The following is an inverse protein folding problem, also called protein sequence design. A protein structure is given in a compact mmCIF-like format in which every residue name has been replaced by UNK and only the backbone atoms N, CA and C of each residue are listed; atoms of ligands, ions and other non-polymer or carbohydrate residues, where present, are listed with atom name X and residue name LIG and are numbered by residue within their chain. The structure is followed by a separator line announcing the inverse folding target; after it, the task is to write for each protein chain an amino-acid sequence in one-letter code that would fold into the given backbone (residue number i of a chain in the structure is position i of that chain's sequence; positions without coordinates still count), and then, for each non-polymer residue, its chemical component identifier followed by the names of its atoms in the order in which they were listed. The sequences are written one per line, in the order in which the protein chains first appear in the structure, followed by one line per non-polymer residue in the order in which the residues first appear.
data_IF_625071807770
#
_entry.id   IF_625071807770
#
_cell.length_a   1.000
_cell.length_b   1.000
_cell.length_c   1.000
_cell.angle_alpha   90.00
_cell.angle_beta   90.00
_cell.angle_gamma   90.00
#
_symmetry.space_group_name_H-M   'P 1'
#
loop_
_entity.id
_entity.type
_entity.pdbx_description
1 polymer ?
#
# COMPACT_ATOMS: atom_id res chain seq x y z
N UNK A 1 65.89 35.11 -10.76
CA UNK A 1 64.55 34.88 -9.79
C UNK A 1 63.87 34.03 -10.61
N UNK A 2 64.20 33.22 -10.04
CA UNK A 2 63.73 31.90 -10.43
C UNK A 2 63.22 30.93 -9.40
N UNK A 3 62.19 30.42 -9.20
CA UNK A 3 62.07 29.46 -7.59
C UNK A 3 61.46 28.51 -7.98
N UNK A 4 61.90 27.20 -8.06
CA UNK A 4 61.39 25.82 -8.22
C UNK A 4 60.24 25.18 -7.41
N UNK A 5 58.88 25.31 -8.18
CA UNK A 5 57.76 24.87 -7.60
C UNK A 5 58.10 23.31 -6.98
N UNK A 6 57.68 23.01 -5.90
CA UNK A 6 57.79 21.33 -5.22
C UNK A 6 57.00 20.48 -6.13
N UNK A 7 57.17 19.60 -6.26
CA UNK A 7 56.23 18.04 -6.49
C UNK A 7 55.31 17.73 -5.54
N UNK A 8 54.30 16.99 -5.19
CA UNK A 8 53.09 16.39 -4.21
C UNK A 8 53.74 15.29 -3.69
N UNK A 9 53.08 14.67 -2.76
CA UNK A 9 53.60 13.84 -1.63
C UNK A 9 52.83 12.81 -1.92
N UNK A 10 52.78 11.58 -2.03
CA UNK A 10 52.38 10.42 -2.47
C UNK A 10 51.90 9.98 -0.73
N UNK A 11 50.28 10.25 -0.88
CA UNK A 11 49.68 9.31 0.28
C UNK A 11 49.50 7.97 0.11
N UNK A 12 49.90 7.12 1.28
CA UNK A 12 49.98 5.38 1.13
C UNK A 12 49.17 5.15 2.43
N UNK A 13 47.94 4.38 1.49
CA UNK A 13 46.60 3.74 2.30
C UNK A 13 46.99 2.62 2.29
N UNK A 14 47.66 2.14 3.53
CA UNK A 14 47.68 0.96 3.57
C UNK A 14 46.00 0.80 4.75
N UNK A 15 45.71 -0.34 3.60
CA UNK A 15 44.24 -0.89 4.29
C UNK A 15 44.69 -2.68 4.80
N UNK A 16 44.45 -3.07 6.17
CA UNK A 16 44.40 -4.04 6.52
C UNK A 16 43.21 -4.43 6.59
N UNK A 17 43.01 -5.26 6.45
CA UNK A 17 41.56 -6.57 6.56
C UNK A 17 41.23 -6.94 7.80
N UNK A 18 40.60 -6.51 9.15
CA UNK A 18 39.53 -7.21 10.11
C UNK A 18 38.78 -8.12 9.69
N UNK A 19 39.06 -9.14 10.36
CA UNK A 19 38.30 -9.94 11.24
C UNK A 19 36.95 -10.65 11.04
N UNK A 20 36.27 -12.00 10.53
CA UNK A 20 35.14 -12.53 10.36
C UNK A 20 34.60 -12.75 11.95
N UNK A 21 33.31 -12.56 12.12
CA UNK A 21 32.24 -12.46 13.47
C UNK A 21 32.58 -14.86 13.66
N UNK A 22 32.57 -14.85 14.72
CA UNK A 22 32.28 -16.52 15.31
C UNK A 22 31.00 -16.70 15.62
N UNK A 23 30.59 -18.20 15.00
CA UNK A 23 29.29 -18.43 15.33
C UNK A 23 28.70 -19.20 16.63
N UNK A 24 28.43 -18.74 17.68
CA UNK A 24 27.61 -19.50 18.67
C UNK A 24 28.13 -19.60 19.96
N UNK A 25 27.08 -19.29 20.92
CA UNK A 25 26.40 -19.40 21.99
C UNK A 25 24.89 -18.65 22.52
N UNK A 26 24.20 -18.88 22.80
CA UNK A 26 23.13 -19.78 23.89
C UNK A 26 22.14 -19.76 23.93
N UNK A 27 21.36 -20.60 24.85
CA UNK A 27 20.56 -21.81 24.34
C UNK A 27 18.98 -21.36 24.99
N UNK A 28 18.19 -22.62 24.90
CA UNK A 28 16.91 -22.86 24.96
C UNK A 28 16.35 -22.49 26.21
N UNK A 29 15.04 -21.63 26.70
CA UNK A 29 14.18 -21.99 27.43
C UNK A 29 13.46 -21.02 26.97
N UNK A 30 11.70 -21.26 26.69
CA UNK A 30 10.53 -20.43 27.31
C UNK A 30 9.57 -20.63 25.92
N UNK A 31 8.57 -21.98 26.28
CA UNK A 31 7.69 -21.39 25.41
C UNK A 31 6.60 -20.39 26.23
N UNK A 32 6.11 -19.29 24.98
CA UNK A 32 4.57 -18.37 25.76
C UNK A 32 4.33 -17.46 24.24
N UNK A 33 3.20 -18.54 23.98
CA UNK A 33 2.35 -18.41 22.45
C UNK A 33 2.10 -16.84 22.40
N UNK A 34 2.54 -15.84 21.91
CA UNK A 34 2.11 -14.62 21.21
C UNK A 34 2.83 -14.20 19.90
N UNK A 35 1.25 -14.51 18.76
CA UNK A 35 1.45 -14.42 17.41
C UNK A 35 1.46 -12.68 17.09
N UNK A 36 2.38 -12.15 17.09
CA UNK A 36 3.13 -11.04 16.07
C UNK A 36 4.28 -11.29 15.74
N UNK A 37 4.54 -12.14 15.17
CA UNK A 37 5.87 -12.61 14.14
C UNK A 37 5.98 -11.65 12.54
N UNK A 38 6.36 -10.32 12.90
CA UNK A 38 6.49 -9.79 11.54
C UNK A 38 8.10 -10.77 10.77
N UNK A 39 7.57 -11.32 9.69
CA UNK A 39 8.29 -12.42 8.91
C UNK A 39 9.34 -11.40 7.76
N UNK A 40 10.47 -11.32 8.46
CA UNK A 40 11.45 -10.82 7.61
C UNK A 40 11.55 -11.94 6.80
N UNK A 41 11.55 -11.89 5.84
CA UNK A 41 12.38 -12.87 4.76
C UNK A 41 13.01 -11.65 3.64
N UNK A 42 14.02 -12.13 3.29
CA UNK A 42 15.60 -11.37 2.47
C UNK A 42 14.98 -11.22 0.92
N UNK A 43 14.88 -10.28 0.82
CA UNK A 43 15.66 -10.10 -0.79
C UNK A 43 16.60 -9.53 -1.23
N UNK A 44 17.79 -9.45 -0.85
CA UNK A 44 18.65 -8.85 -1.16
C UNK A 44 18.79 -9.32 -3.12
N UNK A 45 18.42 -8.36 -4.15
CA UNK A 45 18.41 -9.01 -5.07
C UNK A 45 18.93 -7.73 -5.81
N UNK A 46 20.53 -8.16 -6.64
CA UNK A 46 21.18 -6.98 -7.66
C UNK A 46 20.38 -5.44 -8.47
N UNK A 47 21.07 -4.97 -8.45
CA UNK A 47 21.40 -3.72 -8.99
C UNK A 47 21.72 -4.20 -10.66
N UNK A 48 20.99 -4.83 -11.62
CA UNK A 48 21.73 -5.01 -12.72
C UNK A 48 21.66 -3.43 -13.28
N UNK A 49 22.50 -2.60 -13.95
CA UNK A 49 23.08 -1.97 -15.14
C UNK A 49 22.55 -2.44 -16.25
N UNK A 50 21.27 -1.75 -16.55
CA UNK A 50 21.45 -2.26 -18.19
C UNK A 50 21.82 -1.12 -19.07
N UNK A 51 23.06 -0.66 -19.20
CA UNK A 51 23.22 0.17 -20.34
C UNK A 51 23.34 -0.16 -21.92
N UNK A 52 21.97 -0.15 -22.06
CA UNK A 52 21.70 -0.46 -23.86
C UNK A 52 22.38 1.18 -24.59
N UNK A 53 23.05 0.43 -25.03
CA UNK A 53 23.67 1.50 -26.89
C UNK A 53 23.10 0.59 -27.45
N UNK A 54 22.48 1.60 -28.45
CA UNK A 54 21.99 0.80 -29.79
C UNK A 54 22.94 0.63 -30.61
N UNK A 55 23.46 -0.52 -31.53
CA UNK A 55 24.31 -0.70 -32.55
C UNK A 55 23.46 -0.99 -34.11
N UNK A 56 22.80 -0.29 -34.54
CA UNK A 56 22.12 -0.26 -35.74
C UNK A 56 22.84 -0.80 -36.83
N UNK A 57 23.03 -1.70 -37.43
CA UNK A 57 22.82 -2.85 -39.13
C UNK A 57 21.93 -3.40 -39.79
N UNK A 58 21.66 -3.10 -41.04
CA UNK A 58 21.43 -4.23 -41.81
C UNK A 58 20.09 -4.77 -42.42
N UNK A 59 19.63 -3.96 -42.76
CA UNK A 59 18.74 -4.30 -44.51
C UNK A 59 17.47 -5.62 -44.84
N UNK A 60 16.63 -5.29 -44.59
CA UNK A 60 15.54 -5.79 -45.78
C UNK A 60 15.50 -6.83 -46.34
N UNK A 61 14.42 -6.51 -47.38
CA UNK A 61 12.52 -7.21 -46.91
C UNK A 61 12.16 -8.62 -47.40
N UNK A 62 11.42 -9.13 -47.14
CA UNK A 62 10.81 -10.27 -48.06
C UNK A 62 9.25 -9.78 -47.66
N UNK A 63 8.67 -9.71 -48.51
CA UNK A 63 7.47 -10.07 -49.50
C UNK A 63 5.96 -10.24 -48.50
N UNK A 64 5.13 -10.18 -48.93
CA UNK A 64 3.61 -10.14 -48.41
C UNK A 64 3.65 -11.91 -49.05
N UNK A 65 2.15 -12.08 -47.93
CA UNK A 65 1.51 -13.34 -48.69
C UNK A 65 0.04 -12.85 -47.94
N UNK A 66 -1.04 -12.75 -49.12
CA UNK A 66 -2.31 -12.77 -48.67
C UNK A 66 -2.82 -14.14 -48.90
N UNK A 67 -3.68 -13.90 -47.79
CA UNK A 67 -4.61 -15.39 -48.26
C UNK A 67 -6.19 -14.77 -47.58
N UNK A 68 -6.77 -14.33 -48.48
CA UNK A 68 -8.54 -14.67 -48.26
C UNK A 68 -8.79 -15.60 -47.48
N UNK A 69 -9.44 -16.18 -46.06
CA UNK A 69 -10.52 -17.43 -46.60
C UNK A 69 -11.55 -17.10 -45.46
N UNK A 70 -12.71 -17.36 -45.49
CA UNK A 70 -14.32 -17.04 -45.77
C UNK A 70 -14.96 -17.78 -44.66
N UNK A 71 -15.79 -17.07 -44.27
CA UNK A 71 -17.38 -17.58 -44.02
C UNK A 71 -17.73 -18.82 -43.29
N UNK A 72 -17.71 -18.92 -41.92
CA UNK A 72 -19.06 -20.19 -41.58
C UNK A 72 -19.78 -19.07 -40.48
N UNK A 73 -21.10 -19.03 -40.65
CA UNK A 73 -21.96 -18.52 -39.47
C UNK A 73 -22.83 -19.35 -38.49
N UNK A 74 -22.98 -19.54 -37.40
CA UNK A 74 -24.10 -19.82 -36.56
C UNK A 74 -24.38 -21.51 -36.13
N UNK A 75 -24.68 -21.59 -34.82
CA UNK A 75 -26.16 -21.21 -34.70
C UNK A 75 -26.31 -20.63 -33.02
N UNK A 76 -27.47 -19.39 -32.89
CA UNK A 76 -28.12 -19.30 -32.03
C UNK A 76 -28.79 -20.41 -31.22
N UNK A 77 -28.69 -20.74 -29.48
CA UNK A 77 -30.12 -21.04 -29.52
C UNK A 77 -30.72 -20.69 -28.80
N UNK A 78 -32.22 -21.19 -29.40
CA UNK A 78 -33.65 -20.47 -29.29
C UNK A 78 -34.18 -20.92 -27.74
N UNK A 79 -34.64 -19.48 -27.02
CA UNK A 79 -35.13 -19.63 -25.76
C UNK A 79 -37.09 -20.15 -26.51
N UNK A 80 -37.32 -21.07 -25.64
CA UNK A 80 -39.04 -21.55 -25.97
C UNK A 80 -39.29 -20.86 -25.00
N UNK A 81 -40.55 -19.98 -25.28
CA UNK A 81 -41.84 -18.95 -24.19
C UNK A 81 -42.53 -20.27 -23.60
N UNK A 82 -42.24 -19.40 -21.92
CA UNK A 82 -43.27 -20.28 -20.79
C UNK A 82 -44.26 -19.23 -20.96
N UNK A 83 -45.56 -19.90 -21.16
CA UNK A 83 -46.85 -19.68 -20.83
C UNK A 83 -47.44 -19.10 -19.53
N UNK A 84 -47.98 -18.01 -18.97
CA UNK A 84 -48.63 -17.82 -18.39
C UNK A 84 -50.00 -18.71 -17.63
N UNK A 85 -49.88 -18.69 -16.68
CA UNK A 85 -51.39 -18.45 -15.98
C UNK A 85 -51.29 -18.78 -14.77
N UNK A 86 -52.57 -18.26 -13.97
CA UNK A 86 -52.88 -17.32 -12.65
C UNK A 86 -52.91 -17.45 -11.45
N UNK A 87 -53.11 -16.35 -10.71
CA UNK A 87 -52.92 -16.47 -9.52
C UNK A 87 -54.38 -16.89 -8.76
N UNK A 88 -54.12 -18.20 -7.63
CA UNK A 88 -55.00 -17.89 -6.54
C UNK A 88 -54.94 -17.01 -5.36
N UNK A 89 -56.06 -16.20 -5.32
CA UNK A 89 -56.39 -15.57 -4.25
C UNK A 89 -56.80 -16.43 -3.12
N UNK A 90 -56.29 -15.86 -1.83
CA UNK A 90 -57.05 -16.76 -0.57
C UNK A 90 -56.64 -15.62 0.37
N UNK A 91 -57.82 -15.01 1.17
CA UNK A 91 -58.16 -14.23 1.93
C UNK A 91 -57.56 -14.07 3.36
N UNK A 92 -57.47 -13.46 4.00
CA UNK A 92 -56.71 -12.81 5.49
C UNK A 92 -57.42 -13.42 6.41
N UNK A 93 -56.10 -14.64 7.01
CA UNK A 93 -56.81 -15.04 8.60
C UNK A 93 -55.27 -15.01 9.58
N UNK A 94 -55.81 -14.50 10.71
CA UNK A 94 -55.38 -13.89 12.05
C UNK A 94 -53.95 -13.96 12.37
N UNK A 95 -53.79 -12.75 12.98
CA UNK A 95 -52.16 -12.64 13.08
C UNK A 95 -51.93 -13.28 14.88
N UNK A 96 -50.82 -14.50 14.62
CA UNK A 96 -50.62 -14.82 15.90
C UNK A 96 -49.87 -14.00 16.77
N UNK A 97 -49.80 -13.78 18.07
CA UNK A 97 -48.89 -12.47 18.51
C UNK A 97 -47.08 -12.63 18.45
N UNK A 98 -47.03 -11.31 18.64
CA UNK A 98 -45.80 -11.05 18.69
C UNK A 98 -44.97 -12.00 20.09
N UNK A 99 -44.36 -12.53 19.21
CA UNK A 99 -42.80 -13.44 20.08
C UNK A 99 -41.94 -12.95 19.94
N UNK A 100 -41.44 -11.83 20.79
CA UNK A 100 -40.67 -11.32 21.20
C UNK A 100 -39.24 -12.02 20.54
N UNK A 101 -38.46 -11.09 19.21
CA UNK A 101 -37.73 -11.33 18.77
C UNK A 101 -36.44 -11.22 19.67
N UNK A 102 -35.48 -12.66 19.91
CA UNK A 102 -34.53 -12.45 20.26
C UNK A 102 -33.63 -12.18 19.90
N UNK A 103 -33.06 -10.50 19.56
CA UNK A 103 -32.30 -9.66 19.01
C UNK A 103 -30.72 -10.91 18.99
N UNK A 104 -30.55 -11.47 17.69
CA UNK A 104 -29.44 -12.48 17.70
C UNK A 104 -28.23 -11.19 17.57
N UNK A 105 -27.54 -11.64 19.04
CA UNK A 105 -25.87 -11.05 19.04
C UNK A 105 -25.07 -11.03 17.95
N UNK A 106 -25.40 -9.95 17.04
CA UNK A 106 -24.44 -9.81 16.10
C UNK A 106 -22.45 -9.88 16.72
N UNK A 107 -21.89 -10.33 16.98
CA UNK A 107 -20.93 -10.94 17.74
C UNK A 107 -20.22 -9.34 17.07
N UNK A 108 -19.97 -7.52 17.49
CA UNK A 108 -19.90 -6.50 16.48
C UNK A 108 -18.19 -6.54 16.94
N UNK A 109 -17.28 -7.54 15.95
CA UNK A 109 -16.19 -6.87 15.99
C UNK A 109 -15.42 -5.58 16.27
N UNK A 110 -15.54 -5.55 17.98
CA UNK A 110 -15.18 -4.32 18.59
C UNK A 110 -13.81 -3.60 17.49
N UNK A 111 -13.46 -3.20 16.48
CA UNK A 111 -12.36 -1.96 15.95
C UNK A 111 -11.86 -1.82 17.26
N UNK A 112 -10.51 -1.65 16.99
CA UNK A 112 -9.71 -0.98 18.02
C UNK A 112 -10.35 1.40 17.97
N UNK A 113 -11.52 1.32 18.70
CA UNK A 113 -11.62 2.82 19.11
C UNK A 113 -10.84 3.23 20.02
N UNK A 114 -9.34 2.92 20.12
CA UNK A 114 -8.38 3.44 21.37
C UNK A 114 -7.08 3.10 20.16
N UNK A 115 -5.92 3.96 19.60
CA UNK A 115 -4.95 3.55 18.80
C UNK A 115 -4.47 2.83 19.87
N UNK A 116 -2.95 1.56 19.63
CA UNK A 116 -2.77 0.95 20.29
C UNK A 116 -1.93 1.67 21.01
N UNK A 117 -1.95 1.28 22.82
CA UNK A 117 -1.42 1.83 23.54
C UNK A 117 -0.45 0.99 23.93
N UNK A 118 -0.05 -0.06 23.69
CA UNK A 118 1.04 -0.72 23.97
C UNK A 118 1.94 -0.16 23.26
N UNK A 119 3.09 0.06 23.45
CA UNK A 119 4.32 0.22 22.13
C UNK A 119 4.78 -0.71 22.77
N UNK A 120 5.76 -0.97 21.79
CA UNK A 120 7.00 -2.01 21.96
C UNK A 120 7.93 -1.27 23.06
N UNK A 121 8.79 -1.85 23.48
CA UNK A 121 9.69 -1.51 24.21
C UNK A 121 11.20 -0.25 23.90
N UNK A 122 11.43 -0.95 22.36
CA UNK A 122 12.28 0.14 21.60
C UNK A 122 11.14 1.25 20.79
N UNK A 123 10.55 1.24 21.00
CA UNK A 123 9.44 2.95 20.77
C UNK A 123 10.20 4.08 21.75
N UNK A 124 10.75 5.23 20.98
CA UNK A 124 11.16 6.41 21.25
C UNK A 124 10.24 7.30 20.84
N UNK A 125 10.70 8.39 20.83
CA UNK A 125 9.76 10.24 20.56
C UNK A 125 10.85 11.19 20.58
N UNK A 126 10.18 11.73 19.14
CA UNK A 126 11.30 12.57 19.26
C UNK A 126 11.31 13.80 20.05
N UNK A 127 11.87 15.33 19.80
CA UNK A 127 12.14 16.01 20.77
C UNK A 127 11.34 16.94 20.29
N UNK A 128 10.36 17.46 21.68
CA UNK A 128 9.28 18.79 21.04
C UNK A 128 7.83 18.22 21.73
N UNK A 129 7.96 17.05 21.46
CA UNK A 129 6.81 16.23 21.66
C UNK A 129 5.35 16.16 20.54
N UNK A 130 4.61 15.51 20.84
CA UNK A 130 3.56 15.76 19.77
C UNK A 130 2.51 16.75 19.74
N UNK A 131 2.59 17.15 18.48
CA UNK A 131 1.61 18.02 17.93
C UNK A 131 0.18 17.79 19.17
N UNK A 132 -0.52 19.25 17.90
CA UNK A 132 -2.33 19.51 18.61
C UNK A 132 -2.96 18.44 17.65
N UNK A 133 -3.95 18.04 18.39
CA UNK A 133 -4.51 17.29 17.43
C UNK A 133 -5.28 18.42 16.22
N UNK A 134 -5.42 19.34 16.12
CA UNK A 134 -5.93 20.03 15.21
C UNK A 134 -4.84 20.54 14.05
N UNK A 135 -3.63 20.52 14.65
CA UNK A 135 -2.10 20.53 13.56
C UNK A 135 -2.20 19.42 12.82
N UNK A 136 -2.24 17.84 13.56
CA UNK A 136 -2.24 16.90 12.91
C UNK A 136 -3.33 16.73 11.88
N UNK A 137 -4.66 16.84 12.03
CA UNK A 137 -6.26 16.88 10.88
C UNK A 137 -5.90 17.96 10.30
N UNK A 138 -5.31 19.09 10.23
CA UNK A 138 -4.65 19.94 8.87
C UNK A 138 -3.72 19.25 7.99
N UNK A 139 -2.37 18.34 8.83
CA UNK A 139 -1.48 18.08 7.74
C UNK A 139 -2.17 16.85 6.88
N UNK A 140 -3.10 16.12 7.54
CA UNK A 140 -3.54 15.11 6.86
C UNK A 140 -4.77 15.63 5.80
N UNK A 141 -5.09 16.64 6.22
CA UNK A 141 -6.16 17.11 5.00
C UNK A 141 -5.52 17.91 3.96
N UNK A 142 -4.30 18.70 4.12
CA UNK A 142 -3.56 19.19 3.09
C UNK A 142 -2.70 18.34 2.05
N UNK A 143 -2.30 17.36 2.71
CA UNK A 143 -1.22 16.07 2.30
C UNK A 143 -2.12 15.55 1.16
N UNK A 144 -3.75 15.00 1.89
CA UNK A 144 -4.59 14.35 1.13
C UNK A 144 -4.67 15.62 -0.68
N UNK A 145 -4.99 16.99 -0.17
CA UNK A 145 -5.37 17.52 -1.15
C UNK A 145 -4.62 18.23 -2.12
N UNK A 146 -3.53 17.62 -1.50
CA UNK A 146 -1.67 17.89 -2.96
C UNK A 146 -1.50 16.67 -3.82
N UNK A 147 -1.46 17.50 -5.14
CA UNK A 147 -1.04 16.47 -6.66
C UNK A 147 0.16 16.79 -6.48
N UNK A 148 0.76 15.49 -6.84
CA UNK A 148 2.25 15.26 -7.07
C UNK A 148 2.75 15.39 -8.66
N UNK A 149 1.68 14.76 -9.44
CA UNK A 149 1.96 14.34 -10.94
C UNK A 149 1.47 16.03 -11.40
N UNK A 150 1.72 16.28 -12.43
CA UNK A 150 1.77 17.37 -13.28
C UNK A 150 0.58 17.01 -14.33
N UNK A 151 0.61 15.45 -15.02
CA UNK A 151 0.12 14.63 -16.09
C UNK A 151 -0.92 13.69 -15.86
N UNK A 152 -1.29 12.88 -14.57
CA UNK A 152 -1.97 11.84 -13.93
C UNK A 152 -2.48 12.43 -12.57
N UNK A 153 -3.41 12.40 -11.97
CA UNK A 153 -4.19 12.60 -10.85
C UNK A 153 -4.72 11.61 -10.09
N UNK A 154 -4.39 11.43 -8.53
CA UNK A 154 -4.60 10.48 -7.98
C UNK A 154 -5.90 11.27 -7.26
N UNK A 155 -7.18 10.54 -7.05
CA UNK A 155 -8.22 11.17 -6.40
C UNK A 155 -8.32 10.16 -5.18
N UNK A 156 -7.56 10.91 -4.42
CA UNK A 156 -7.15 10.81 -2.36
C UNK A 156 -7.83 11.25 -1.53
N UNK A 157 -8.74 10.34 -0.99
CA UNK A 157 -9.57 10.96 0.36
C UNK A 157 -8.87 11.12 1.39
N UNK A 158 -9.18 12.66 1.80
CA UNK A 158 -8.21 12.67 3.19
C UNK A 158 -8.99 11.51 4.57
N UNK A 159 -10.11 10.51 4.08
CA UNK A 159 -10.55 9.88 5.15
C UNK A 159 -9.53 8.48 5.10
N UNK A 160 -8.93 8.54 3.97
CA UNK A 160 -8.25 7.41 3.44
C UNK A 160 -6.36 7.34 3.77
N UNK A 161 -6.34 8.64 3.71
CA UNK A 161 -5.03 9.03 4.64
C UNK A 161 -4.96 9.20 6.13
N UNK A 162 -6.25 9.94 6.93
CA UNK A 162 -6.90 10.02 8.25
C UNK A 162 -6.57 8.07 8.76
N UNK A 163 -7.55 7.30 7.83
CA UNK A 163 -7.26 6.03 8.22
C UNK A 163 -6.27 5.22 8.84
N UNK A 164 -5.04 5.82 7.34
CA UNK A 164 -3.55 4.83 7.40
C UNK A 164 -2.88 5.76 8.57
N UNK A 165 -2.88 7.18 8.30
CA UNK A 165 -2.47 7.53 10.14
C UNK A 165 -2.97 7.21 11.05
N UNK A 166 -3.84 6.82 11.25
CA UNK A 166 -4.52 6.21 12.32
C UNK A 166 -3.83 5.31 12.78
N UNK A 167 -4.08 4.28 11.90
CA UNK A 167 -3.49 2.86 11.51
C UNK A 167 -1.94 2.70 11.81
N UNK A 168 -0.81 3.57 11.70
CA UNK A 168 0.17 3.64 11.34
C UNK A 168 0.65 4.38 13.03
N UNK A 169 0.20 5.43 13.43
CA UNK A 169 0.55 6.21 14.56
C UNK A 169 -0.56 6.00 15.60
N UNK A 170 -1.74 5.84 15.47
CA UNK A 170 -2.61 6.44 15.88
C UNK A 170 -3.04 8.17 16.73
N UNK A 171 -2.09 8.65 15.36
CA UNK A 171 -2.41 10.16 15.20
C UNK A 171 -1.16 10.29 15.83
N UNK A 172 -0.25 9.63 16.42
CA UNK A 172 0.94 10.81 17.44
C UNK A 172 1.83 10.84 16.35
N UNK A 173 2.34 11.92 16.06
CA UNK A 173 3.45 13.01 15.13
C UNK A 173 4.74 12.43 15.59
N UNK A 174 5.11 12.33 17.05
CA UNK A 174 6.15 12.39 17.49
C UNK A 174 6.63 10.66 17.95
N UNK A 175 5.62 9.68 17.32
CA UNK A 175 6.55 8.75 17.91
C UNK A 175 7.57 7.69 16.30
N UNK A 176 8.29 7.23 17.33
CA UNK A 176 9.37 6.62 16.36
C UNK A 176 9.45 5.36 16.81
N UNK A 177 8.82 4.22 16.04
CA UNK A 177 8.84 2.80 16.01
C UNK A 177 10.40 1.80 15.77
N UNK A 178 10.28 1.33 16.76
CA UNK A 178 11.48 0.27 16.56
C UNK A 178 12.43 -0.36 15.61
N UNK A 179 11.72 0.13 14.26
CA UNK A 179 12.58 -0.04 12.59
C UNK A 179 13.00 1.56 11.98
N UNK A 180 12.63 2.60 12.91
CA UNK A 180 12.73 3.62 12.37
C UNK A 180 12.05 4.63 11.89
N UNK A 181 10.73 3.65 11.91
CA UNK A 181 9.36 4.43 11.06
C UNK A 181 9.15 5.71 12.07
N UNK A 182 8.67 6.50 11.51
CA UNK A 182 8.30 7.79 12.31
C UNK A 182 7.73 8.75 12.04
N UNK A 183 7.43 9.45 12.90
CA UNK A 183 6.01 10.58 12.86
C UNK A 183 4.38 9.80 12.40
N UNK A 184 3.75 10.87 12.23
CA UNK A 184 1.94 10.68 12.13
C UNK A 184 1.67 9.22 10.97
N UNK A 185 2.51 9.12 9.99
CA UNK A 185 2.23 8.27 8.80
C UNK A 185 3.34 6.95 8.94
N UNK A 186 4.22 7.22 9.96
CA UNK A 186 5.37 5.92 10.08
C UNK A 186 6.34 5.92 9.20
N UNK A 187 6.56 6.95 8.39
CA UNK A 187 7.84 6.75 6.76
C UNK A 187 9.00 6.76 7.48
N UNK A 188 9.66 5.74 7.19
CA UNK A 188 11.14 4.98 6.83
C UNK A 188 11.98 5.74 5.97
N UNK A 189 13.39 6.21 6.68
CA UNK A 189 13.99 6.99 6.03
C UNK A 189 14.38 6.62 4.34
N UNK A 190 14.22 5.65 4.17
CA UNK A 190 14.50 5.13 2.75
C UNK A 190 13.30 5.73 1.86
N UNK A 191 11.93 5.98 2.25
CA UNK A 191 11.02 5.78 1.85
C UNK A 191 10.92 7.61 1.78
N UNK A 192 11.87 8.63 2.79
CA UNK A 192 11.64 9.54 2.74
C UNK A 192 12.56 10.07 1.73
N UNK A 193 13.79 9.27 1.40
CA UNK A 193 14.78 9.31 0.09
C UNK A 193 14.12 9.07 -1.19
N UNK A 194 13.23 8.37 -1.11
CA UNK A 194 12.84 7.46 -2.32
C UNK A 194 11.42 8.73 -2.96
N UNK A 195 10.56 9.41 -1.93
CA UNK A 195 9.78 10.56 -2.87
C UNK A 195 10.16 11.97 -2.67
N UNK A 196 11.41 12.21 -1.47
CA UNK A 196 11.66 13.17 -1.85
C UNK A 196 12.91 13.45 -3.27
N UNK A 197 13.71 12.22 -4.05
CA UNK A 197 14.18 12.11 -4.76
C UNK A 197 12.87 11.97 -6.31
N UNK A 198 12.03 11.07 -5.86
CA UNK A 198 10.97 11.07 -6.80
C UNK A 198 9.78 12.04 -7.45
N UNK A 199 9.89 12.96 -6.66
CA UNK A 199 8.94 14.21 -6.92
C UNK A 199 9.67 15.62 -6.64
N UNK A 200 11.09 15.45 -6.65
CA UNK A 200 11.83 17.08 -6.41
C UNK A 200 11.26 17.58 -5.25
N UNK A 201 11.76 16.80 -3.89
CA UNK A 201 10.94 17.52 -3.00
C UNK A 201 11.92 17.62 -1.72
N UNK A 202 12.35 18.27 -0.29
CA UNK A 202 12.67 17.77 0.38
C UNK A 202 12.06 18.16 1.70
N UNK A 203 11.01 17.67 1.86
CA UNK A 203 10.29 16.73 2.99
C UNK A 203 10.88 16.08 4.27
N UNK A 204 10.85 16.82 5.34
CA UNK A 204 11.67 15.98 6.78
C UNK A 204 10.83 15.52 7.01
N UNK A 205 11.11 13.92 7.47
CA UNK A 205 9.43 13.01 8.42
C UNK A 205 9.38 12.95 9.62
N UNK A 206 9.90 14.09 10.42
CA UNK A 206 10.22 14.02 11.31
C UNK A 206 9.63 15.47 11.86
N UNK A 207 9.04 16.46 10.55
CA UNK A 207 8.47 17.63 11.02
C UNK A 207 6.89 16.84 10.68
N UNK A 208 5.68 16.96 11.54
CA UNK A 208 4.39 16.57 11.02
C UNK A 208 3.41 17.06 9.80
N UNK A 209 3.91 17.97 9.21
CA UNK A 209 3.36 18.73 8.09
C UNK A 209 4.23 17.57 6.72
N UNK A 210 5.60 17.55 7.17
CA UNK A 210 6.15 17.03 5.64
C UNK A 210 6.33 15.83 5.90
N UNK A 211 5.79 14.85 7.23
CA UNK A 211 5.39 13.51 7.34
C UNK A 211 4.35 13.07 6.63
N UNK A 212 3.26 13.67 7.07
CA UNK A 212 1.60 13.51 6.17
C UNK A 212 2.29 13.83 4.53
N UNK A 213 2.92 14.77 4.21
CA UNK A 213 3.14 15.28 2.44
C UNK A 213 4.10 13.91 1.89
N UNK A 214 4.79 12.96 2.30
CA UNK A 214 5.45 12.10 2.15
C UNK A 214 4.80 10.80 2.13
N UNK A 215 3.98 10.35 3.17
CA UNK A 215 2.68 9.61 3.22
C UNK A 215 2.06 9.43 1.75
N UNK A 216 1.51 10.78 2.06
CA UNK A 216 0.27 11.23 0.68
C UNK A 216 1.30 10.64 -0.67
N UNK A 217 2.32 11.06 -0.99
CA UNK A 217 3.17 11.25 -1.68
C UNK A 217 3.33 10.10 -2.31
N UNK A 218 3.71 8.99 -1.03
CA UNK A 218 3.60 7.41 -1.54
C UNK A 218 2.59 6.70 -1.54
N UNK A 219 1.60 7.08 -1.23
CA UNK A 219 0.57 6.72 -1.40
C UNK A 219 0.06 7.02 -3.11
N UNK A 220 0.16 8.15 -3.63
CA UNK A 220 -0.12 8.37 -4.84
C UNK A 220 1.01 7.99 -6.04
N UNK A 221 2.15 7.77 -5.29
CA UNK A 221 3.29 6.73 -6.30
C UNK A 221 2.52 5.23 -6.49
N UNK A 222 2.33 5.10 -5.59
CA UNK A 222 1.25 3.22 -5.44
C UNK A 222 0.28 3.17 -5.88
N UNK A 223 -0.02 4.38 -6.14
CA UNK A 223 -1.85 4.34 -6.82
C UNK A 223 -1.72 4.24 -8.15
N UNK A 224 -0.85 5.31 -8.25
CA UNK A 224 -0.24 5.29 -9.76
C UNK A 224 0.60 4.03 -10.58
N UNK A 225 1.30 2.92 -9.95
CA UNK A 225 2.31 2.51 -10.20
C UNK A 225 1.30 0.99 -9.87
N UNK A 226 0.27 1.18 -9.33
CA UNK A 226 -0.74 -0.48 -9.39
C UNK A 226 -1.40 -0.31 -10.55
N UNK A 227 -1.91 0.95 -10.87
CA UNK A 227 -3.12 1.41 -11.77
C UNK A 227 -2.75 0.54 -13.19
N UNK A 228 -1.38 1.35 -13.41
CA UNK A 228 -0.72 0.91 -14.85
C UNK A 228 -0.31 -0.14 -14.85
N UNK A 229 0.24 -0.41 -14.16
CA UNK A 229 1.15 -2.07 -14.11
C UNK A 229 -0.05 -3.48 -13.92
N UNK A 230 -0.95 -3.61 -13.11
CA UNK A 230 -1.95 -4.52 -12.69
C UNK A 230 -3.07 -4.22 -12.62
N UNK A 231 -4.09 -2.72 -13.24
CA UNK A 231 -5.39 -2.37 -13.48
C UNK A 231 -5.54 -2.01 -14.90
N UNK A 232 -4.38 -2.08 -15.62
CA UNK A 232 -4.78 -1.90 -17.25
C UNK A 232 -4.76 -0.30 -17.38
N UNK A 233 -4.85 0.38 -16.55
CA UNK A 233 -4.92 2.11 -16.22
C UNK A 233 -4.25 2.90 -17.33
N UNK A 234 -4.30 3.64 -18.01
CA UNK A 234 -3.50 4.87 -18.95
C UNK A 234 -2.38 5.26 -17.78
N UNK A 235 -1.43 5.64 -18.90
CA UNK A 235 0.12 6.45 -17.67
C UNK A 235 -0.71 7.68 -19.21
N UNK A 236 -0.65 8.93 -19.12
CA UNK A 236 -1.04 9.69 -17.93
C UNK A 236 -2.39 9.07 -17.64
N UNK A 237 -2.99 9.45 -16.44
CA UNK A 237 -4.04 8.45 -15.73
C UNK A 237 -4.57 9.23 -15.01
N UNK A 238 -6.02 8.90 -14.73
CA UNK A 238 -6.75 9.83 -13.47
C UNK A 238 -7.34 8.27 -12.77
N UNK A 239 -6.61 8.31 -11.70
CA UNK A 239 -6.38 6.82 -10.54
C UNK A 239 -7.66 7.24 -9.05
N UNK A 240 -8.38 6.90 -8.89
CA UNK A 240 -9.77 6.56 -7.97
C UNK A 240 -9.19 5.86 -6.86
N UNK A 241 -8.93 6.01 -5.93
CA UNK A 241 -9.08 4.60 -4.59
C UNK A 241 -10.48 4.69 -4.02
N UNK A 242 -11.09 5.70 -4.73
CA UNK A 242 -12.60 5.20 -4.06
C UNK A 242 -13.35 4.46 -4.68
N UNK A 243 -13.52 2.78 -3.96
CA UNK A 243 -13.88 1.68 -3.68
C UNK A 243 -14.04 1.14 -4.91
N UNK A 244 -13.50 0.53 -5.06
CA UNK A 244 -12.87 -0.07 -7.22
C UNK A 244 -13.05 -1.39 -7.03
N UNK A 245 -13.11 -2.24 -5.53
CA UNK A 245 -13.19 -3.59 -5.30
C UNK A 245 -14.88 -4.43 -6.07
N UNK A 246 -14.34 -5.69 -6.87
CA UNK A 246 -15.11 -6.18 -7.54
C UNK A 246 -16.65 -6.28 -7.06
N UNK A 247 -16.48 -6.21 -5.43
CA UNK A 247 -18.03 -6.72 -4.75
C UNK A 247 -18.35 -7.73 -5.17
N UNK A 248 -17.13 -9.08 -4.56
CA UNK A 248 -17.69 -10.12 -5.27
C UNK A 248 -18.67 -10.80 -3.96
N UNK A 249 -19.64 -10.92 -3.73
CA UNK A 249 -20.57 -11.12 -2.18
C UNK A 249 -19.44 -12.19 -1.41
N UNK A 250 -18.60 -13.17 -2.71
CA UNK A 250 -18.33 -14.06 -1.61
C UNK A 250 -17.11 -14.04 -0.56
N UNK A 251 -16.50 -12.64 -1.38
CA UNK A 251 -14.64 -12.54 -1.10
C UNK A 251 -14.89 -11.16 0.23
N UNK A 252 -14.39 -11.17 1.03
CA UNK A 252 -14.59 -9.80 1.69
C UNK A 252 -13.87 -9.31 1.30
N UNK A 253 -14.64 -7.45 1.62
CA UNK A 253 -13.80 -6.57 1.02
C UNK A 253 -12.05 -6.35 1.04
N UNK A 254 -11.48 -6.40 2.24
CA UNK A 254 -10.41 -6.92 1.94
C UNK A 254 -9.46 -7.84 1.55
N UNK A 255 -9.92 -8.49 0.95
CA UNK A 255 -9.04 -9.99 0.30
C UNK A 255 -9.45 -9.46 -1.28
N UNK A 256 -10.16 -8.54 -1.50
CA UNK A 256 -10.46 -8.73 -3.24
C UNK A 256 -9.32 -7.85 -3.80
N UNK A 257 -8.87 -8.33 -4.49
CA UNK A 257 -7.40 -7.89 -5.59
C UNK A 257 -8.08 -6.39 -6.04
N UNK A 258 -8.11 -5.57 -5.63
CA UNK A 258 -8.41 -4.13 -6.27
C UNK A 258 -7.25 -3.33 -6.06
N UNK A 259 -7.65 -1.81 -6.37
CA UNK A 259 -5.87 -0.76 -6.39
C UNK A 259 -6.24 -0.15 -4.79
N UNK A 260 -7.19 -0.10 -4.39
CA UNK A 260 -7.45 0.58 -3.12
C UNK A 260 -6.75 -0.76 -2.15
N UNK A 261 -6.69 -1.95 -2.09
CA UNK A 261 -6.13 -2.86 -1.11
C UNK A 261 -4.94 -3.21 -1.78
N UNK A 262 -4.62 -2.69 -3.00
CA UNK A 262 -3.36 -3.23 -3.55
C UNK A 262 -2.12 -2.08 -2.78
N UNK A 263 -2.77 -0.89 -2.77
CA UNK A 263 -1.97 0.90 -2.46
C UNK A 263 -2.23 0.32 -0.42
N UNK A 264 -3.04 0.49 -0.08
CA UNK A 264 -3.28 0.08 1.50
C UNK A 264 -2.08 -1.30 1.93
N UNK A 265 -1.91 -2.81 1.10
CA UNK A 265 -1.34 -3.53 1.53
C UNK A 265 0.53 -3.21 1.54
N UNK A 266 0.46 -2.43 0.37
CA UNK A 266 2.12 -1.92 -0.35
C UNK A 266 2.32 -0.91 0.44
N UNK A 267 1.87 -0.05 0.81
CA UNK A 267 1.98 0.86 2.42
C UNK A 267 2.96 0.18 3.50
N UNK A 268 2.23 -0.85 3.98
CA UNK A 268 2.49 -1.49 4.74
C UNK A 268 4.00 -2.47 4.75
N UNK A 269 3.29 -3.28 3.71
CA UNK A 269 5.02 -4.39 3.11
C UNK A 269 5.80 -4.05 1.96
N UNK A 270 5.14 -2.87 1.59
CA UNK A 270 6.38 -2.22 0.38
C UNK A 270 5.40 -3.03 -1.24
N UNK A 271 5.84 -2.36 -2.28
CA UNK A 271 5.07 -2.90 -3.28
C UNK A 271 5.48 -4.17 -4.03
N UNK A 272 7.17 -4.20 -3.76
CA UNK A 272 7.57 -5.39 -4.33
C UNK A 272 6.93 -6.73 -3.70
N UNK A 273 6.57 -6.81 -2.49
CA UNK A 273 5.57 -7.65 -1.68
C UNK A 273 4.30 -8.00 -2.58
N UNK A 274 3.60 -7.05 -2.59
CA UNK A 274 2.68 -6.63 -3.44
C UNK A 274 2.59 -7.43 -4.40
N UNK A 275 3.62 -6.96 -5.68
CA UNK A 275 3.77 -7.61 -6.94
C UNK A 275 3.49 -9.07 -7.07
N UNK A 276 4.50 -9.54 -5.73
CA UNK A 276 4.99 -10.83 -5.87
C UNK A 276 3.72 -11.86 -5.38
N UNK A 277 2.49 -11.04 -4.88
CA UNK A 277 1.14 -11.41 -4.42
C UNK A 277 0.51 -11.64 -5.69
N UNK A 278 0.60 -10.48 -6.31
CA UNK A 278 -0.57 -10.49 -7.67
C UNK A 278 -0.32 -11.11 -8.37
N UNK A 279 1.01 -11.19 -9.07
CA UNK A 279 1.83 -12.37 -10.26
C UNK A 279 0.95 -13.80 -9.82
N UNK A 280 1.56 -13.63 -8.91
CA UNK A 280 1.36 -15.21 -8.25
C UNK A 280 -0.49 -15.82 -7.67
N UNK A 281 -0.69 -14.61 -7.70
CA UNK A 281 -1.93 -15.03 -7.15
C UNK A 281 -2.54 -15.08 -5.69
N UNK A 282 -1.47 -15.33 -5.21
CA UNK A 282 -1.54 -15.86 -3.35
C UNK A 282 -2.70 -14.99 -2.58
N UNK A 283 -2.74 -13.46 -2.91
CA UNK A 283 -3.24 -12.78 -2.28
C UNK A 283 -2.48 -12.09 -1.43
N UNK A 284 -2.79 -10.78 -0.58
CA UNK A 284 -2.25 -10.03 0.28
C UNK A 284 -1.72 -10.78 1.76
N UNK A 285 -0.19 -10.47 2.19
CA UNK A 285 -0.15 -11.29 3.29
C UNK A 285 -0.31 -10.50 4.57
N UNK A 286 -0.41 -9.47 4.86
CA UNK A 286 -1.05 -8.40 5.84
C UNK A 286 -2.29 -7.90 5.18
N UNK A 287 -3.19 -9.06 5.53
CA UNK A 287 -4.65 -8.68 5.57
C UNK A 287 -5.69 -8.21 6.79
N UNK A 288 -4.79 -8.36 7.70
CA UNK A 288 -5.07 -7.67 9.24
C UNK A 288 -5.08 -6.17 9.32
N UNK A 289 -3.86 -5.85 8.31
CA UNK A 289 -4.00 -4.16 8.17
C UNK A 289 -4.63 -3.93 7.70
N UNK A 290 -4.88 -4.39 6.23
CA UNK A 290 -5.98 -4.46 5.14
C UNK A 290 -7.37 -3.90 5.94
N UNK A 291 -8.16 -5.11 6.29
CA UNK A 291 -9.32 -4.90 7.39
C UNK A 291 -9.18 -3.85 8.36
N UNK A 292 -8.12 -3.80 8.71
CA UNK A 292 -8.29 -2.50 10.11
C UNK A 292 -8.58 -1.32 9.51
N UNK A 293 -7.65 -1.05 8.33
CA UNK A 293 -8.17 0.49 7.08
C UNK A 293 -9.18 0.76 6.62
N UNK A 294 -9.52 0.14 5.98
CA UNK A 294 -10.84 -0.47 5.46
C UNK A 294 -11.94 -0.12 6.75
N UNK A 295 -11.89 -0.81 7.91
CA UNK A 295 -12.76 -1.13 8.76
C UNK A 295 -12.89 0.81 9.39
N UNK A 296 -11.90 1.25 9.20
CA UNK A 296 -11.27 2.84 9.98
C UNK A 296 -11.69 3.79 8.63
N UNK A 297 -11.46 4.00 7.71
CA UNK A 297 -12.55 4.64 6.69
C UNK A 297 -14.14 4.01 7.03
N UNK A 298 -14.68 3.24 7.36
CA UNK A 298 -16.26 3.05 7.56
C UNK A 298 -16.54 3.63 8.90
N UNK A 299 -15.83 3.61 9.94
CA UNK A 299 -16.15 3.61 10.89
C UNK A 299 -15.27 5.49 11.52
N UNK A 300 -14.69 5.77 10.85
CA UNK A 300 -14.31 7.27 10.89
C UNK A 300 -13.84 7.80 12.48
N UNK A 301 -12.98 7.17 13.19
CA UNK A 301 -13.45 7.41 14.64
C UNK A 301 -12.68 9.08 15.34
N UNK A 302 -12.37 9.45 14.39
CA UNK A 302 -11.94 10.79 14.45
C UNK A 302 -13.05 11.52 14.28
N UNK A 303 -14.04 11.42 13.97
CA UNK A 303 -15.36 12.53 13.51
C UNK A 303 -16.13 12.33 14.76
#
# INVERSE_FOLDING_TARGET
MSDPSPEPEEIGLDLEPDSDPDPGHDPDGGAGTWLVAFVLLLGAAAVAVFLFLPDGSGNDPVAATTTDDAVTESPTPAWEPRTTDPAPTTDPEPNPPIGTETEEEATEHALPTVPPSEHPPCTTYLDGGRDSAADVEAALADAAGTQFWTNSSVDLSADLVKAIAWMESGWQSDIVACDGGTGLMQIQPDTEEFVNTRFETDFDRTDTHDNAMLGSAQIQWLAKYFAVNYFDAPDPGAYSLADDCSRDDAIPDHQETCLLNSVISAYQAGFGTVETALDSGSGYTNLQYIETVRALLDLRPWE
#
